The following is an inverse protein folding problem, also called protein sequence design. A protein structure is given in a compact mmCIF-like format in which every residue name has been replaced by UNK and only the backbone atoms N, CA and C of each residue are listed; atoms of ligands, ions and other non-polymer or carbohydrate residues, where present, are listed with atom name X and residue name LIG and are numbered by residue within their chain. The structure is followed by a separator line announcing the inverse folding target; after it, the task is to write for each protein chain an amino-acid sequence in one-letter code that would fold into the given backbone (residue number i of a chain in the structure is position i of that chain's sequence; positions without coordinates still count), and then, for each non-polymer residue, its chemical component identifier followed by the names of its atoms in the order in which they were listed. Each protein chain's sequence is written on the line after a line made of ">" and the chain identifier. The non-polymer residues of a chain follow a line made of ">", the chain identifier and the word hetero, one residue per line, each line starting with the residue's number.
data_IF_522616746992
#
_entry.id   IF_522616746992
#
_cell.length_a   1.000
_cell.length_b   1.000
_cell.length_c   1.000
_cell.angle_alpha   90.00
_cell.angle_beta   90.00
_cell.angle_gamma   90.00
#
_symmetry.space_group_name_H-M   'P 1'
#
loop_
_entity.id
_entity.type
_entity.pdbx_description
1 polymer ?
#
# COMPACT_ATOMS: atom_id res chain seq x y z
N UNK A 1 -1.88 18.81 1.67
CA UNK A 1 -1.96 17.60 2.18
C UNK A 1 -1.47 16.71 1.06
N UNK A 2 -0.71 15.80 1.71
CA UNK A 2 -0.27 14.79 0.70
C UNK A 2 -0.98 13.67 0.43
N UNK A 3 -1.03 13.00 -1.06
CA UNK A 3 -1.89 11.85 -1.32
C UNK A 3 -1.34 10.76 -0.77
N UNK A 4 -1.77 9.83 -0.48
CA UNK A 4 -0.94 8.43 0.11
C UNK A 4 -2.01 6.74 -0.66
N UNK A 5 -1.21 6.73 -1.57
CA UNK A 5 -1.94 5.60 -1.85
C UNK A 5 -0.97 3.93 -1.33
N UNK A 6 -1.64 3.09 -0.79
CA UNK A 6 -1.08 2.14 -0.63
C UNK A 6 -1.82 0.98 -1.14
N UNK A 7 -0.83 0.17 -1.62
CA UNK A 7 -1.67 -1.34 -2.50
C UNK A 7 -0.24 -2.85 -1.90
N UNK A 8 -0.92 -3.41 -1.46
CA UNK A 8 -0.43 -5.22 -1.41
C UNK A 8 -0.69 -5.38 -2.86
N UNK A 9 0.13 -5.73 -4.01
CA UNK A 9 0.59 -6.10 -4.49
C UNK A 9 0.57 -7.45 -4.61
N UNK A 10 0.11 -8.68 -4.59
CA UNK A 10 0.12 -10.36 -4.62
C UNK A 10 1.60 -10.76 -5.64
N UNK A 11 2.40 -11.48 -4.59
CA UNK A 11 3.95 -11.32 -5.14
C UNK A 11 3.98 -10.58 -6.33
N UNK A 12 4.08 -8.95 -6.24
CA UNK A 12 4.96 -7.99 -7.00
C UNK A 12 6.44 -8.37 -7.41
N UNK A 13 6.76 -8.06 -9.16
CA UNK A 13 7.88 -8.37 -9.54
C UNK A 13 7.84 -8.57 -10.72
N UNK A 14 8.27 -8.50 -11.45
CA UNK A 14 8.66 -7.74 -13.23
C UNK A 14 7.86 -8.87 -13.83
N UNK A 15 7.67 -10.28 -13.59
CA UNK A 15 6.85 -11.05 -14.35
C UNK A 15 5.15 -10.50 -14.22
N UNK A 16 5.34 -9.69 -13.21
CA UNK A 16 3.56 -9.04 -13.17
C UNK A 16 3.40 -7.98 -14.34
N UNK A 17 4.45 -7.52 -14.20
CA UNK A 17 3.57 -6.36 -15.49
C UNK A 17 4.70 -6.08 -16.51
N UNK A 18 5.61 -7.37 -16.76
CA UNK A 18 6.62 -7.59 -18.07
C UNK A 18 6.08 -7.05 -19.60
N UNK A 19 6.07 -6.24 -20.10
CA UNK A 19 5.47 -5.64 -22.01
C UNK A 19 5.80 -6.82 -22.59
N UNK A 20 6.96 -7.93 -22.17
CA UNK A 20 7.19 -8.99 -23.18
C UNK A 20 6.84 -10.00 -22.58
N UNK A 21 6.75 -11.41 -23.50
CA UNK A 21 7.13 -12.92 -22.59
C UNK A 21 8.41 -12.94 -23.14
N UNK A 22 8.73 -14.79 -22.95
CA UNK A 22 10.37 -15.27 -22.78
C UNK A 22 9.94 -15.60 -24.47
N UNK A 23 8.56 -15.95 -24.74
CA UNK A 23 8.76 -16.44 -26.31
C UNK A 23 8.96 -15.64 -27.33
N UNK A 24 9.12 -16.07 -28.49
CA UNK A 24 9.50 -15.17 -30.05
C UNK A 24 8.70 -15.80 -30.75
N UNK A 25 7.95 -14.91 -31.63
CA UNK A 25 7.21 -15.27 -32.75
C UNK A 25 7.74 -15.75 -34.00
N UNK A 26 7.39 -16.21 -35.12
CA UNK A 26 7.92 -16.63 -36.18
C UNK A 26 8.80 -15.86 -37.33
N UNK A 27 8.83 -14.56 -36.69
CA UNK A 27 10.09 -13.52 -36.98
C UNK A 27 11.08 -13.15 -36.41
N UNK A 28 11.04 -13.96 -35.46
CA UNK A 28 12.02 -13.97 -34.00
C UNK A 28 12.00 -12.68 -33.16
N UNK A 29 10.74 -11.54 -33.07
CA UNK A 29 10.09 -10.79 -32.64
C UNK A 29 9.69 -11.25 -30.94
N UNK A 30 10.18 -11.00 -30.07
CA UNK A 30 9.11 -11.08 -28.61
C UNK A 30 7.85 -10.96 -28.63
N UNK A 31 6.96 -11.82 -28.42
CA UNK A 31 5.34 -11.80 -28.29
C UNK A 31 5.58 -11.08 -26.87
N UNK A 32 4.44 -9.81 -27.61
CA UNK A 32 3.66 -9.21 -26.21
C UNK A 32 3.21 -10.26 -25.17
N UNK A 33 3.15 -9.53 -23.61
CA UNK A 33 2.58 -9.98 -22.84
C UNK A 33 1.16 -9.76 -22.17
N UNK A 34 0.32 -9.68 -23.08
CA UNK A 34 -1.03 -8.69 -22.96
C UNK A 34 -1.65 -9.22 -21.95
N UNK A 35 -1.55 -10.05 -20.82
CA UNK A 35 -1.78 -10.25 -19.79
C UNK A 35 -1.04 -9.43 -18.40
N UNK A 36 0.08 -9.61 -18.60
CA UNK A 36 0.82 -8.46 -18.00
C UNK A 36 1.12 -7.00 -17.94
N UNK A 37 0.78 -6.41 -19.74
CA UNK A 37 0.05 -5.13 -20.15
C UNK A 37 -1.48 -4.86 -19.08
N UNK A 38 -2.23 -6.00 -19.39
CA UNK A 38 -3.64 -5.09 -18.78
C UNK A 38 -3.41 -5.09 -17.17
N UNK A 39 -2.69 -6.36 -16.40
CA UNK A 39 -2.48 -5.79 -14.71
C UNK A 39 -1.61 -4.49 -14.84
N UNK A 40 -0.46 -3.98 -15.59
CA UNK A 40 0.47 -3.10 -15.71
C UNK A 40 -0.69 -1.64 -15.73
N UNK A 41 -1.71 -1.78 -16.74
CA UNK A 41 -2.87 -0.50 -17.28
C UNK A 41 -3.26 -0.15 -15.77
N UNK A 42 -4.12 -1.49 -15.09
CA UNK A 42 -4.95 -1.34 -13.71
C UNK A 42 -3.92 -0.72 -12.55
N UNK A 43 -2.71 -0.80 -12.80
CA UNK A 43 -1.59 -0.38 -11.56
C UNK A 43 -1.71 0.91 -11.87
N UNK A 44 -1.70 1.88 -13.11
CA UNK A 44 -1.27 2.79 -13.51
C UNK A 44 -2.82 3.61 -13.88
N UNK A 45 -3.67 3.26 -13.76
CA UNK A 45 -5.43 3.88 -14.12
C UNK A 45 -5.11 4.05 -12.49
N UNK A 46 -5.13 3.40 -11.13
CA UNK A 46 -5.21 3.96 -9.97
C UNK A 46 -4.00 5.12 -10.30
N UNK A 47 -2.77 5.37 -10.74
CA UNK A 47 -1.95 6.61 -10.60
C UNK A 47 -2.65 7.55 -10.93
N UNK A 48 -3.46 7.83 -12.39
CA UNK A 48 -4.10 8.14 -12.94
C UNK A 48 -5.28 8.82 -12.10
N UNK A 49 -6.38 8.02 -11.52
CA UNK A 49 -7.81 8.08 -10.77
C UNK A 49 -6.89 8.90 -9.22
N UNK A 50 -5.88 8.46 -9.01
CA UNK A 50 -5.62 8.80 -7.21
C UNK A 50 -4.47 10.43 -7.62
N UNK A 51 -4.29 10.20 -8.53
CA UNK A 51 -2.80 11.29 -8.41
C UNK A 51 -2.04 11.16 -7.23
N UNK A 52 -1.43 9.67 -6.98
CA UNK A 52 -0.56 9.83 -5.74
C UNK A 52 0.56 10.76 -5.66
N UNK A 53 0.60 11.52 -4.20
CA UNK A 53 2.29 11.88 -4.06
C UNK A 53 2.98 10.56 -3.44
N UNK A 54 2.98 9.85 -2.35
CA UNK A 54 3.66 8.57 -2.61
C UNK A 54 2.20 7.59 -2.72
N UNK A 55 3.24 6.37 -3.28
CA UNK A 55 2.58 5.36 -4.15
C UNK A 55 3.07 4.10 -3.01
N UNK A 56 3.00 3.03 -2.16
CA UNK A 56 3.45 2.28 -1.56
C UNK A 56 2.88 0.94 -2.09
N UNK A 57 3.85 -0.20 -1.98
CA UNK A 57 3.65 -1.36 -2.58
C UNK A 57 4.05 -2.30 -2.17
N UNK A 58 3.83 -3.35 -1.53
CA UNK A 58 4.34 -4.16 -0.35
C UNK A 58 3.89 -5.81 -1.05
N UNK A 59 4.52 -7.05 -0.63
CA UNK A 59 5.02 -8.03 -1.19
C UNK A 59 5.70 -7.88 -2.51
N UNK A 60 6.74 -7.13 -2.60
CA UNK A 60 7.56 -6.90 -3.52
C UNK A 60 8.63 -8.08 -3.47
N UNK A 61 8.67 -8.83 -4.70
CA UNK A 61 9.81 -10.25 -4.74
C UNK A 61 11.02 -9.51 -3.98
N UNK A 62 11.84 -10.36 -2.82
CA UNK A 62 13.26 -9.51 -2.22
C UNK A 62 14.42 -10.33 -2.90
N UNK A 63 13.78 -11.96 -3.84
CA UNK A 63 14.78 -12.97 -4.47
C UNK A 63 15.57 -12.88 -2.97
N UNK A 64 17.17 -13.97 -3.51
CA UNK A 64 18.32 -13.93 -2.54
C UNK A 64 18.81 -12.24 -2.20
N UNK A 65 19.07 -12.37 -0.48
CA UNK A 65 19.37 -10.92 -0.18
C UNK A 65 19.56 -11.21 1.36
N UNK A 66 20.81 -10.68 1.54
CA UNK A 66 21.49 -10.62 3.22
C UNK A 66 20.04 -10.61 4.31
N UNK A 67 19.38 -10.64 4.14
CA UNK A 67 18.36 -10.40 5.32
C UNK A 67 17.50 -9.19 5.56
N UNK A 68 16.86 -9.22 6.92
CA UNK A 68 16.13 -7.17 7.06
C UNK A 68 17.49 -6.62 6.64
N UNK A 69 16.72 -5.24 6.51
CA UNK A 69 18.07 -4.19 5.88
C UNK A 69 18.31 -4.02 5.06
N UNK A 70 18.82 -5.03 4.24
CA UNK A 70 19.29 -5.00 3.46
C UNK A 70 18.61 -4.57 2.43
N UNK A 71 19.08 -4.47 0.88
CA UNK A 71 18.21 -3.95 -0.31
C UNK A 71 17.97 -5.64 -0.70
N UNK A 72 16.93 -5.53 -1.22
CA UNK A 72 16.38 -6.74 -2.10
C UNK A 72 17.71 -6.77 -3.16
N UNK A 73 17.42 -7.96 -3.90
CA UNK A 73 18.40 -8.44 -4.93
C UNK A 73 17.73 -7.87 -6.33
N UNK A 74 19.09 -7.44 -7.09
CA UNK A 74 18.68 -6.85 -8.15
C UNK A 74 18.33 -7.65 -9.49
N UNK A 75 17.06 -8.70 -8.76
CA UNK A 75 16.33 -9.78 -9.80
C UNK A 75 14.78 -8.90 -10.14
N UNK A 76 13.89 -10.18 -10.29
CA UNK A 76 12.44 -10.15 -10.45
C UNK A 76 11.47 -8.91 -9.99
N UNK A 77 11.64 -8.91 -8.67
CA UNK A 77 11.10 -7.51 -7.67
C UNK A 77 11.93 -6.50 -7.70
N UNK A 78 13.08 -5.95 -8.07
CA UNK A 78 13.76 -4.76 -8.72
C UNK A 78 13.40 -4.22 -9.65
N UNK A 79 14.03 -5.55 -10.90
CA UNK A 79 13.40 -5.30 -12.05
C UNK A 79 11.47 -4.51 -12.29
N UNK A 80 10.70 -5.43 -11.54
CA UNK A 80 9.44 -4.47 -11.22
C UNK A 80 9.29 -2.78 -10.84
N UNK A 81 9.89 -3.03 -9.49
CA UNK A 81 10.06 -1.34 -9.08
C UNK A 81 10.19 -0.46 -10.40
N UNK A 82 12.19 -0.78 -11.06
CA UNK A 82 12.41 0.09 -11.96
C UNK A 82 11.61 0.07 -12.91
N UNK A 83 11.09 -0.86 -13.62
CA UNK A 83 9.90 -0.95 -14.94
C UNK A 83 8.57 0.06 -14.12
N UNK A 84 8.49 0.15 -13.34
CA UNK A 84 7.18 0.40 -13.12
C UNK A 84 7.14 1.96 -12.76
N UNK A 85 8.45 2.25 -12.02
CA UNK A 85 9.04 3.96 -11.52
C UNK A 85 9.20 4.19 -13.05
N UNK A 86 10.05 3.98 -14.00
CA UNK A 86 9.79 4.48 -15.84
C UNK A 86 8.25 4.77 -16.08
N UNK A 87 7.63 3.78 -15.74
CA UNK A 87 5.64 3.45 -16.42
C UNK A 87 5.42 4.90 -15.83
N UNK A 88 5.47 4.90 -14.56
CA UNK A 88 4.50 5.89 -13.76
C UNK A 88 4.99 7.97 -14.37
N UNK A 89 6.88 7.89 -14.61
CA UNK A 89 7.41 9.10 -15.14
C UNK A 89 6.77 8.90 -16.40
N UNK A 90 6.49 8.01 -17.29
CA UNK A 90 6.22 8.15 -18.36
C UNK A 90 4.55 8.26 -18.54
N UNK A 91 4.06 8.05 -17.48
CA UNK A 91 2.50 8.46 -17.53
C UNK A 91 2.18 9.69 -17.22
N UNK A 92 2.97 10.00 -15.97
CA UNK A 92 2.88 11.54 -15.37
C UNK A 92 3.32 12.79 -16.01
N UNK A 93 4.42 12.62 -17.13
CA UNK A 93 5.46 13.35 -17.57
C UNK A 93 5.80 14.10 -16.41
N UNK A 94 6.55 13.72 -14.83
CA UNK A 94 6.70 14.21 -13.49
C UNK A 94 8.05 13.33 -13.07
N UNK A 95 8.50 14.09 -12.60
CA UNK A 95 9.32 13.61 -11.39
C UNK A 95 9.22 12.50 -10.68
N UNK A 96 9.15 11.18 -10.72
CA UNK A 96 9.02 10.45 -9.14
C UNK A 96 10.77 9.95 -9.22
N UNK A 97 10.68 9.56 -7.78
CA UNK A 97 11.90 9.01 -6.88
C UNK A 97 11.28 7.52 -6.54
N UNK A 98 11.78 6.79 -6.01
CA UNK A 98 11.57 5.89 -5.03
C UNK A 98 12.76 5.33 -4.32
N UNK A 99 12.67 4.92 -3.13
CA UNK A 99 12.97 4.64 -1.59
C UNK A 99 13.65 3.37 -2.48
N UNK A 100 14.92 2.92 -2.02
CA UNK A 100 15.74 1.48 -2.22
C UNK A 100 15.21 0.71 -2.04
N UNK A 101 14.17 -0.10 -2.31
CA UNK A 101 13.46 -1.01 -1.49
C UNK A 101 14.45 -2.18 -0.75
N UNK A 102 13.84 -2.59 0.33
CA UNK A 102 14.54 -2.85 1.74
C UNK A 102 13.75 -4.01 1.95
N UNK A 103 14.59 -5.50 2.43
CA UNK A 103 13.71 -6.61 2.61
C UNK A 103 13.27 -6.72 3.93
N UNK A 104 12.25 -6.95 4.28
CA UNK A 104 11.78 -7.23 5.51
C UNK A 104 10.74 -9.02 5.61
N UNK A 105 11.22 -9.42 7.12
CA UNK A 105 11.46 -10.71 7.50
C UNK A 105 11.91 -11.40 6.61
N UNK A 106 11.93 -12.95 7.17
CA UNK A 106 13.03 -13.97 6.71
C UNK A 106 12.22 -15.32 6.85
N UNK A 107 13.41 -16.58 6.25
CA UNK A 107 12.87 -17.74 6.64
C UNK A 107 11.57 -18.22 5.07
N UNK A 108 11.86 -17.83 4.12
CA UNK A 108 10.46 -17.71 3.69
C UNK A 108 9.40 -16.78 3.79
N UNK A 109 9.23 -16.27 4.40
CA UNK A 109 8.29 -14.90 4.49
C UNK A 109 8.81 -13.75 3.92
N UNK A 110 10.26 -13.65 3.65
CA UNK A 110 11.05 -12.03 3.39
C UNK A 110 10.19 -12.05 1.92
N UNK A 111 9.90 -10.20 2.43
CA UNK A 111 9.80 -9.42 0.91
C UNK A 111 10.50 -8.09 0.94
N UNK A 112 10.13 -7.66 0.15
CA UNK A 112 10.51 -6.27 -0.61
C UNK A 112 9.41 -5.04 -0.36
N UNK A 113 9.67 -3.74 0.29
CA UNK A 113 8.82 -2.80 0.25
C UNK A 113 9.28 -1.46 -0.90
N UNK A 114 8.49 -1.30 -1.78
CA UNK A 114 8.62 -0.16 -2.68
C UNK A 114 7.42 1.26 -2.06
N UNK A 115 8.82 2.12 -2.22
CA UNK A 115 8.07 3.22 -1.74
C UNK A 115 8.38 4.33 -3.07
N UNK A 116 7.06 4.66 -3.83
CA UNK A 116 7.43 5.69 -4.88
C UNK A 116 6.97 7.20 -4.47
N UNK A 117 7.86 8.53 -5.08
CA UNK A 117 7.26 9.37 -4.27
C UNK A 117 7.31 10.73 -5.29
N UNK A 118 6.84 11.52 -5.22
CA UNK A 118 6.86 13.08 -5.86
C UNK A 118 7.82 13.94 -4.67
N UNK A 119 9.20 14.16 -5.76
CA UNK A 119 10.26 14.78 -5.35
C UNK A 119 9.76 16.40 -4.92
N UNK A 120 8.86 16.58 -5.96
CA UNK A 120 8.61 18.25 -6.09
C UNK A 120 7.02 18.57 -5.24
N UNK A 121 7.08 19.12 -4.58
CA UNK A 121 5.42 19.72 -4.26
C UNK A 121 4.82 20.89 -5.39
N UNK A 122 4.14 21.26 -6.55
CA UNK A 122 3.70 22.07 -6.75
C UNK A 122 3.06 23.14 -6.39
N UNK A 123 3.74 24.33 -6.37
CA UNK A 123 2.85 25.49 -5.89
C UNK A 123 1.28 25.35 -6.42
N UNK A 124 0.18 25.74 -5.63
CA UNK A 124 -1.26 25.38 -5.53
C UNK A 124 -2.25 26.08 -4.94
N UNK A 125 -3.15 26.53 -4.68
CA UNK A 125 -4.15 27.17 -3.72
C UNK A 125 -3.42 27.97 -2.95
N UNK A 126 -2.74 28.74 -3.13
CA UNK A 126 -2.32 29.41 -1.98
C UNK A 126 -1.12 28.84 -1.32
N UNK A 127 -0.45 28.12 -1.50
CA UNK A 127 0.49 27.26 -1.34
C UNK A 127 1.81 27.09 -1.69
N UNK A 128 3.11 27.75 -1.94
CA UNK A 128 4.28 28.23 -2.40
C UNK A 128 5.00 26.26 -2.56
N UNK A 129 5.64 26.15 -3.44
CA UNK A 129 6.05 25.61 -4.34
C UNK A 129 7.14 24.80 -3.51
N UNK A 130 7.79 23.37 -3.18
CA UNK A 130 8.71 23.37 -2.66
C UNK A 130 8.94 21.80 -2.91
N UNK A 131 9.48 21.19 -1.80
CA UNK A 131 10.40 19.87 -2.02
C UNK A 131 9.60 18.74 -0.95
N UNK A 132 9.75 17.59 -1.48
CA UNK A 132 9.70 16.46 -0.82
C UNK A 132 11.19 15.49 -0.73
N UNK A 133 11.76 14.87 0.54
CA UNK A 133 13.11 15.35 0.62
C UNK A 133 12.64 13.09 1.44
N UNK A 134 12.90 12.78 0.66
CA UNK A 134 13.12 10.68 1.76
C UNK A 134 14.39 11.16 2.68
N UNK A 135 13.91 11.12 4.25
CA UNK A 135 14.90 11.55 5.17
C UNK A 135 14.98 10.22 6.20
N UNK A 136 14.80 9.26 5.41
CA UNK A 136 15.56 8.10 6.82
C UNK A 136 14.14 7.21 7.01
N UNK A 137 14.07 6.61 8.47
CA UNK A 137 14.85 7.87 9.73
C UNK A 137 16.15 6.59 9.83
N UNK A 138 16.60 6.01 8.74
CA UNK A 138 18.14 5.15 8.82
C UNK A 138 18.85 5.73 8.41
N UNK A 139 20.38 5.52 8.00
CA UNK A 139 21.40 5.78 7.25
C UNK A 139 21.77 4.43 6.60
N UNK A 140 21.96 4.97 5.27
CA UNK A 140 22.62 3.28 4.49
C UNK A 140 24.07 3.70 4.87
N UNK A 141 24.13 2.20 5.23
CA UNK A 141 25.73 2.17 5.80
C UNK A 141 26.34 1.48 4.31
N UNK A 142 27.63 1.39 3.52
CA UNK A 142 28.31 0.90 2.52
C UNK A 142 28.73 -0.63 2.90
N UNK A 143 29.43 -0.29 4.08
CA UNK A 143 30.24 -1.40 4.69
C UNK A 143 29.20 -2.40 5.09
N UNK A 144 30.06 -3.71 5.05
CA UNK A 144 29.28 -5.28 5.69
C UNK A 144 28.27 -5.64 4.85
N UNK A 145 28.59 -4.94 3.72
CA UNK A 145 27.28 -6.14 2.73
C UNK A 145 25.79 -4.94 2.35
N UNK A 146 26.41 -3.42 2.77
CA UNK A 146 25.06 -3.01 2.12
C UNK A 146 24.18 -3.15 3.41
N UNK A 147 23.89 -2.59 4.33
CA UNK A 147 22.63 -2.19 5.20
C UNK A 147 22.50 -0.97 6.02
N UNK A 148 20.55 -0.88 5.88
CA UNK A 148 20.30 0.37 6.72
C UNK A 148 21.04 -0.01 8.34
N UNK A 149 20.98 1.35 8.82
CA UNK A 149 21.41 1.33 10.69
C UNK A 149 20.44 2.66 11.08
N UNK A 150 20.27 2.43 12.21
CA UNK A 150 19.99 3.82 13.18
C UNK A 150 21.19 4.40 13.33
N UNK A 151 21.52 5.59 12.55
CA UNK A 151 22.49 6.52 12.75
C UNK A 151 23.20 7.35 14.01
N UNK A 152 22.06 7.09 15.17
CA UNK A 152 22.25 7.03 16.64
C UNK A 152 23.06 6.54 17.68
N UNK A 153 23.15 4.90 16.83
CA UNK A 153 23.67 3.73 17.91
C UNK A 153 25.45 4.60 18.13
N UNK A 154 25.88 3.98 19.16
CA UNK A 154 27.16 4.53 19.27
C UNK A 154 28.25 2.99 19.42
N UNK A 155 29.38 2.51 18.91
CA UNK A 155 29.78 3.29 17.53
C UNK A 155 28.22 3.22 16.44
N UNK A 156 28.25 3.96 15.65
CA UNK A 156 27.37 4.37 14.73
C UNK A 156 28.55 3.81 13.07
N UNK A 157 27.93 3.09 12.12
CA UNK A 157 28.57 2.85 11.20
C UNK A 157 28.79 3.95 10.57
N UNK A 158 29.76 4.11 9.36
CA UNK A 158 29.79 5.50 8.16
C UNK A 158 28.73 4.94 7.35
N UNK A 159 27.81 6.56 7.24
CA UNK A 159 26.55 6.23 6.44
C UNK A 159 27.27 6.74 4.97
N UNK A 160 27.31 6.62 3.73
CA UNK A 160 27.30 6.62 2.97
C UNK A 160 26.08 6.11 1.63
N UNK A 161 26.94 6.38 -0.01
CA UNK A 161 25.81 6.09 -0.78
C UNK A 161 25.47 5.10 -1.19
N UNK A 162 23.97 4.70 -1.54
CA UNK A 162 23.75 3.52 -1.86
C UNK A 162 24.64 2.87 -3.02
N UNK A 163 24.74 1.87 -3.53
CA UNK A 163 25.38 1.64 -5.30
C UNK A 163 24.69 2.05 -5.94
N UNK A 164 25.78 2.17 -6.71
CA UNK A 164 25.48 3.05 -8.35
C UNK A 164 24.27 2.88 -9.19
N UNK A 165 23.89 1.68 -9.16
CA UNK A 165 22.66 1.24 -9.61
C UNK A 165 21.52 1.84 -8.83
N UNK A 166 21.43 1.43 -7.77
CA UNK A 166 20.32 2.19 -6.66
C UNK A 166 20.41 3.89 -7.04
N UNK A 167 21.27 4.76 -6.81
CA UNK A 167 21.96 5.50 -6.66
C UNK A 167 21.24 6.63 -7.89
N UNK A 168 21.42 5.74 -8.88
CA UNK A 168 21.50 6.62 -10.17
C UNK A 168 19.58 6.55 -10.73
N UNK A 169 18.95 5.49 -10.48
CA UNK A 169 17.76 4.93 -11.21
C UNK A 169 16.35 5.23 -10.12
N UNK A 170 16.99 5.57 -8.71
CA UNK A 170 15.64 5.48 -7.46
C UNK A 170 15.77 6.88 -7.56
N UNK A 171 16.79 7.91 -7.78
CA UNK A 171 16.51 9.17 -6.99
C UNK A 171 16.93 10.16 -8.73
N UNK A 172 16.20 10.91 -9.14
CA UNK A 172 15.60 12.40 -9.91
C UNK A 172 17.02 12.51 -9.65
N UNK A 173 17.07 13.14 -8.59
CA UNK A 173 18.64 13.50 -7.75
C UNK A 173 18.93 13.25 -6.54
N UNK A 174 19.89 12.63 -6.77
CA UNK A 174 20.71 11.92 -5.83
C UNK A 174 21.16 13.21 -4.09
N UNK A 175 21.87 13.75 -5.22
CA UNK A 175 22.38 15.39 -3.93
C UNK A 175 21.72 15.98 -3.29
N UNK A 176 20.28 15.49 -2.91
CA UNK A 176 19.34 16.57 -2.35
C UNK A 176 19.49 16.70 -1.04
N UNK A 177 20.65 17.58 -0.61
CA UNK A 177 20.62 18.17 0.85
C UNK A 177 18.83 18.13 1.69
N UNK A 178 18.94 17.47 2.62
CA UNK A 178 17.94 17.61 3.95
C UNK A 178 18.29 18.53 5.06
N UNK A 179 17.15 19.85 4.70
CA UNK A 179 17.51 20.63 5.69
C UNK A 179 17.80 20.01 7.25
N UNK A 180 18.91 21.25 8.17
CA UNK A 180 19.56 20.44 9.46
C UNK A 180 18.00 20.33 10.34
N UNK A 181 17.26 21.46 10.54
CA UNK A 181 16.08 20.88 10.85
C UNK A 181 14.86 19.75 10.52
N UNK A 182 15.33 19.05 9.36
CA UNK A 182 14.71 17.89 9.64
C UNK A 182 14.36 16.87 10.44
N UNK A 183 13.09 16.40 10.95
CA UNK A 183 12.77 15.45 12.34
C UNK A 183 13.72 14.40 12.13
N UNK A 184 14.09 13.70 10.87
CA UNK A 184 15.10 12.70 10.73
C UNK A 184 15.75 12.26 9.83
N UNK A 185 17.03 11.82 9.55
CA UNK A 185 17.97 12.03 9.63
C UNK A 185 18.38 13.66 9.07
N UNK A 186 18.24 15.06 9.95
CA UNK A 186 18.80 15.92 9.40
C UNK A 186 20.54 16.20 8.80
N UNK A 187 20.88 16.87 8.23
CA UNK A 187 21.83 17.00 7.89
C UNK A 187 22.77 15.75 6.09
N UNK A 188 22.05 15.01 6.47
CA UNK A 188 22.88 13.96 5.35
C UNK A 188 22.27 14.55 3.69
N UNK A 189 22.69 14.22 2.50
CA UNK A 189 21.81 13.35 1.39
C UNK A 189 20.65 12.50 1.11
N UNK A 190 19.98 12.75 0.50
CA UNK A 190 18.77 11.73 0.41
C UNK A 190 19.04 10.15 0.28
N UNK A 191 20.26 10.18 -0.80
CA UNK A 191 20.88 8.97 -1.29
C UNK A 191 21.88 8.24 -0.32
N UNK A 192 21.97 8.77 0.85
CA UNK A 192 22.58 8.39 1.98
C UNK A 192 21.56 7.74 3.09
N UNK A 193 20.26 8.05 3.00
CA UNK A 193 19.40 7.85 3.82
C UNK A 193 18.78 6.31 3.56
N UNK A 194 18.34 5.73 4.82
CA UNK A 194 17.45 4.50 4.31
C UNK A 194 16.45 4.00 5.21
N UNK A 195 15.49 3.46 4.52
CA UNK A 195 14.17 3.22 5.09
C UNK A 195 14.61 2.26 6.74
N UNK A 196 13.97 2.24 7.88
CA UNK A 196 14.00 1.49 9.11
C UNK A 196 13.02 -0.03 9.23
N UNK A 197 13.96 -0.85 9.52
CA UNK A 197 13.06 -1.99 9.43
C UNK A 197 13.35 -2.71 10.59
N UNK A 198 14.34 -2.72 11.72
CA UNK A 198 14.71 -3.10 12.84
C UNK A 198 14.54 -1.81 13.93
N UNK A 199 13.70 -2.15 15.17
CA UNK A 199 13.10 -1.35 16.01
C UNK A 199 13.55 -1.69 17.52
N UNK A 200 13.42 -0.97 18.63
CA UNK A 200 13.38 -1.39 20.00
C UNK A 200 12.06 -1.25 20.22
N UNK A 201 11.27 -2.09 21.33
CA UNK A 201 10.23 -1.78 22.12
C UNK A 201 9.99 -0.59 23.05
N UNK A 202 9.25 -0.01 23.44
CA UNK A 202 8.97 1.01 24.59
C UNK A 202 10.06 1.42 25.34
N UNK A 203 10.91 0.19 25.91
CA UNK A 203 11.96 -0.07 26.87
C UNK A 203 13.21 -0.07 26.49
N UNK A 204 13.26 0.34 25.02
CA UNK A 204 14.62 0.37 24.24
C UNK A 204 15.30 -1.11 24.11
N UNK A 205 14.19 -2.76 24.46
CA UNK A 205 15.46 -3.30 23.95
C UNK A 205 15.01 -3.66 22.40
N UNK A 206 15.73 -4.56 21.92
CA UNK A 206 15.40 -4.95 19.92
C UNK A 206 14.21 -5.27 20.40
N UNK A 207 13.58 -5.49 19.21
CA UNK A 207 12.40 -6.22 19.17
C UNK A 207 12.35 -7.67 18.43
N UNK A 208 12.43 -9.00 18.68
CA UNK A 208 12.45 -10.01 18.17
C UNK A 208 11.37 -10.32 17.30
N UNK A 209 11.19 -10.13 15.32
CA UNK A 209 9.77 -10.32 15.28
C UNK A 209 9.74 -12.16 15.07
N UNK A 210 10.86 -12.75 15.25
CA UNK A 210 10.51 -13.96 15.01
C UNK A 210 10.55 -14.48 13.58
N UNK A 211 11.25 -14.19 12.51
CA UNK A 211 11.53 -14.33 11.06
C UNK A 211 10.17 -13.89 10.40
N UNK A 212 8.98 -13.22 11.04
CA UNK A 212 7.74 -12.25 10.57
C UNK A 212 8.21 -11.29 9.98
N UNK A 213 7.21 -10.40 9.21
CA UNK A 213 7.65 -9.22 8.45
C UNK A 213 8.09 -8.07 9.79
N UNK A 214 9.20 -7.38 9.63
CA UNK A 214 8.97 -6.13 10.59
C UNK A 214 8.07 -5.09 9.20
N UNK A 215 7.45 -4.08 10.90
CA UNK A 215 7.27 -2.63 9.58
C UNK A 215 8.14 -2.12 9.01
N UNK A 216 7.98 -1.67 7.80
CA UNK A 216 8.98 -1.11 7.03
C UNK A 216 8.45 0.83 7.29
N UNK A 217 9.55 1.27 7.70
CA UNK A 217 9.52 2.84 8.10
C UNK A 217 10.42 3.52 7.19
N UNK A 218 9.63 4.42 6.58
CA UNK A 218 10.21 5.39 5.97
C UNK A 218 9.85 7.06 6.24
N UNK A 219 10.75 7.82 6.32
CA UNK A 219 10.16 9.59 6.61
C UNK A 219 10.55 10.57 5.80
N UNK A 220 9.63 11.38 5.46
CA UNK A 220 10.20 12.59 4.77
C UNK A 220 9.53 13.67 4.81
N UNK A 221 10.41 14.70 4.74
CA UNK A 221 10.56 16.53 4.99
C UNK A 221 10.14 17.22 4.16
N UNK A 222 9.05 17.58 3.95
CA UNK A 222 8.26 18.43 3.56
C UNK A 222 8.80 20.20 3.53
N UNK A 223 9.31 20.25 2.63
CA UNK A 223 9.78 22.04 2.68
C UNK A 223 9.06 22.69 2.06
N UNK A 224 9.21 24.29 2.27
CA UNK A 224 8.67 25.24 0.84
C UNK A 224 10.43 25.97 0.63
N UNK A 225 10.55 26.27 -0.79
CA UNK A 225 11.32 26.74 -1.03
C UNK A 225 11.73 28.33 -1.05
N UNK A 226 12.80 28.39 -0.57
CA UNK A 226 12.95 30.00 -0.14
C UNK A 226 14.48 30.06 0.54
N UNK A 227 15.02 30.98 0.39
CA UNK A 227 16.14 31.74 1.79
C UNK A 227 15.55 32.05 2.87
N UNK A 228 15.57 31.03 4.25
CA UNK A 228 16.10 29.62 4.47
C UNK A 228 14.90 28.56 3.80
N UNK A 229 15.27 27.44 3.79
CA UNK A 229 14.60 27.10 3.56
C UNK A 229 14.16 26.25 4.53
N UNK A 230 12.53 26.59 4.74
CA UNK A 230 11.67 25.95 5.99
C UNK A 230 11.04 24.46 6.17
N UNK A 231 11.26 23.67 6.78
CA UNK A 231 10.67 22.51 7.17
C UNK A 231 9.27 23.07 7.49
N UNK A 232 8.05 22.15 6.40
CA UNK A 232 6.75 22.57 6.92
C UNK A 232 6.14 21.51 7.55
N UNK A 233 6.71 20.55 7.36
CA UNK A 233 5.85 18.76 7.68
C UNK A 233 7.25 17.95 8.12
N UNK A 234 6.97 16.91 8.62
CA UNK A 234 7.18 15.67 8.47
C UNK A 234 6.47 14.92 8.23
N UNK A 235 6.95 13.64 7.84
CA UNK A 235 6.10 12.41 7.48
C UNK A 235 6.44 11.80 7.75
N UNK A 236 6.30 10.59 8.72
CA UNK A 236 6.67 9.51 9.09
C UNK A 236 5.60 8.44 8.33
N UNK A 237 6.03 7.33 7.71
CA UNK A 237 5.02 6.37 7.26
C UNK A 237 5.93 4.77 7.11
N UNK A 238 4.65 4.19 8.19
CA UNK A 238 4.94 2.22 8.25
C UNK A 238 3.61 2.01 7.52
N UNK A 239 4.40 1.09 6.49
CA UNK A 239 4.29 -0.41 5.94
C UNK A 239 4.05 -1.52 6.63
N UNK A 240 2.65 -2.25 6.57
CA UNK A 240 2.78 -3.19 7.66
C UNK A 240 2.08 -4.31 6.28
N UNK A 241 2.83 -5.64 6.71
CA UNK A 241 2.33 -6.98 5.85
C UNK A 241 2.28 -7.73 7.61
N UNK A 242 1.10 -7.95 8.35
CA UNK A 242 0.98 -8.78 9.48
C UNK A 242 1.00 -10.50 8.73
N UNK A 243 1.16 -11.01 9.73
CA UNK A 243 0.98 -12.84 9.48
C UNK A 243 -0.41 -13.28 8.80
N UNK A 244 -0.72 -14.08 8.46
CA UNK A 244 -2.04 -14.61 7.83
C UNK A 244 -2.96 -15.04 8.64
N UNK A 245 -1.95 -15.60 9.91
CA UNK A 245 -2.85 -16.89 10.94
C UNK A 245 -3.42 -15.70 12.07
N UNK A 246 -5.22 -16.01 12.04
CA UNK A 246 -5.53 -14.59 12.76
C UNK A 246 -5.11 -14.46 14.47
N UNK A 247 -4.48 -15.12 14.77
CA UNK A 247 -3.96 -15.10 16.54
C UNK A 247 -2.56 -14.32 16.13
N UNK A 248 -1.48 -15.16 14.92
CA UNK A 248 -0.63 -13.99 15.22
C UNK A 248 -0.27 -12.90 14.61
N UNK A 249 -2.09 -12.24 13.61
CA UNK A 249 -2.17 -11.02 13.22
C UNK A 249 -2.63 -10.22 14.53
N UNK A 250 -3.44 -10.51 15.19
CA UNK A 250 -4.15 -10.04 16.70
C UNK A 250 -3.17 -9.76 17.59
N UNK A 251 -1.76 -10.65 17.61
CA UNK A 251 -0.64 -10.35 18.77
C UNK A 251 0.08 -9.57 17.77
N UNK A 252 0.74 -9.71 16.73
CA UNK A 252 1.32 -8.55 16.16
C UNK A 252 0.97 -6.98 16.16
N UNK A 253 -0.67 -7.20 15.76
CA UNK A 253 -1.32 -5.79 16.07
C UNK A 253 -0.64 -5.00 17.22
N UNK A 254 -1.43 -5.99 18.13
CA UNK A 254 -0.83 -5.74 19.99
C UNK A 254 0.28 -5.65 19.82
N UNK A 255 1.46 -5.95 19.55
CA UNK A 255 3.13 -5.96 19.35
C UNK A 255 3.66 -4.33 19.10
N UNK A 256 2.54 -4.06 17.61
CA UNK A 256 2.92 -3.13 17.04
C UNK A 256 2.63 -1.54 17.79
N UNK A 257 1.58 -1.76 19.09
CA UNK A 257 1.39 -0.34 19.92
C UNK A 257 2.57 -0.39 21.08
N UNK A 258 3.73 -1.50 20.66
CA UNK A 258 4.84 -1.58 21.84
C UNK A 258 6.13 -0.82 21.40
N UNK A 259 6.09 -0.88 19.56
CA UNK A 259 6.94 -0.31 18.59
C UNK A 259 7.40 1.43 19.30
N UNK A 260 8.57 1.42 19.49
CA UNK A 260 9.00 2.86 20.15
C UNK A 260 8.46 3.88 19.27
N UNK A 261 8.86 3.70 17.88
CA UNK A 261 8.59 4.69 16.92
C UNK A 261 7.12 4.89 16.24
N UNK A 262 6.16 3.82 16.57
CA UNK A 262 5.05 3.98 16.72
C UNK A 262 4.14 4.29 17.34
N UNK A 263 4.60 4.21 18.46
CA UNK A 263 3.97 4.38 20.53
C UNK A 263 4.46 6.32 20.65
N UNK A 264 5.95 6.15 20.39
CA UNK A 264 6.45 7.39 20.60
C UNK A 264 5.65 8.68 20.85
N UNK A 265 5.67 9.51 21.46
CA UNK A 265 5.44 11.51 21.29
C UNK A 265 5.28 11.32 19.63
N UNK A 266 4.32 12.16 18.86
CA UNK A 266 5.10 12.38 17.67
C UNK A 266 6.46 14.00 17.50
N UNK A 267 6.84 14.11 16.72
CA UNK A 267 8.09 14.88 16.62
C UNK A 267 7.39 16.39 16.52
N UNK A 268 8.20 17.66 15.98
CA UNK A 268 7.62 18.38 15.48
C UNK A 268 7.20 18.60 14.48
N UNK A 269 6.32 19.23 13.75
CA UNK A 269 5.51 19.00 12.58
C UNK A 269 5.18 18.08 11.78
N UNK A 270 5.37 16.67 13.03
CA UNK A 270 5.36 15.06 12.42
C UNK A 270 3.94 14.47 12.21
N UNK A 271 3.42 14.41 10.92
CA UNK A 271 1.97 13.20 11.01
C UNK A 271 3.07 12.01 10.81
N UNK A 272 1.79 11.13 11.54
CA UNK A 272 2.59 9.48 11.50
C UNK A 272 1.36 8.91 10.91
N UNK A 273 1.94 7.92 9.94
CA UNK A 273 0.52 7.26 9.27
C UNK A 273 1.10 5.77 9.05
N UNK A 274 0.54 4.64 9.49
CA UNK A 274 0.54 3.27 9.49
C UNK A 274 -0.38 2.67 8.21
N UNK A 275 0.16 2.12 7.24
CA UNK A 275 -1.11 1.65 6.31
C UNK A 275 -0.71 -0.10 6.04
N UNK A 276 -1.46 -0.62 5.79
CA UNK A 276 -1.22 -1.90 5.51
C UNK A 276 -2.11 -3.17 5.25
N UNK A 277 -2.09 -4.38 5.32
CA UNK A 277 -2.53 -5.24 4.95
C UNK A 277 -2.20 -5.91 6.75
N UNK A 278 -3.26 -5.63 7.66
CA UNK A 278 -2.96 -6.25 9.06
C UNK A 278 -3.60 -8.06 9.28
N UNK A 279 -4.31 -8.43 8.17
CA UNK A 279 -4.54 -9.62 8.22
C UNK A 279 -6.04 -9.65 9.29
N UNK A 280 -6.13 -8.78 10.68
CA UNK A 280 -7.34 -8.65 11.25
C UNK A 280 -9.27 -7.85 10.69
N UNK A 281 -9.54 -8.53 10.68
CA UNK A 281 -10.97 -8.38 10.40
C UNK A 281 -11.76 -7.56 10.40
N UNK A 282 -12.13 -6.03 9.95
CA UNK A 282 -12.52 -4.93 10.82
C UNK A 282 -13.85 -5.36 11.17
N UNK A 283 -14.48 -5.89 10.98
CA UNK A 283 -16.09 -5.73 11.31
C UNK A 283 -16.23 -7.49 11.86
N UNK A 284 -17.00 -7.82 12.46
CA UNK A 284 -17.14 -8.93 13.71
C UNK A 284 -18.91 -9.49 13.27
N UNK A 285 -19.25 -11.09 12.88
CA UNK A 285 -20.19 -11.50 12.87
C UNK A 285 -21.35 -10.50 13.67
N UNK A 286 -21.29 -9.61 14.89
CA UNK A 286 -22.67 -8.58 15.23
C UNK A 286 -22.20 -7.66 14.74
N UNK A 287 -21.35 -7.25 13.44
CA UNK A 287 -21.54 -5.83 12.91
C UNK A 287 -20.04 -5.27 13.17
N UNK A 288 -19.73 -4.67 14.29
CA UNK A 288 -18.66 -3.86 14.46
C UNK A 288 -17.38 -4.79 15.29
N UNK A 289 -16.10 -4.94 15.13
CA UNK A 289 -14.88 -5.29 15.87
C UNK A 289 -14.20 -3.69 16.27
N UNK A 290 -14.48 -2.85 17.10
CA UNK A 290 -13.68 -1.56 17.21
C UNK A 290 -12.96 -1.38 18.46
N UNK A 291 -12.37 -2.63 18.92
CA UNK A 291 -10.96 -3.30 19.84
C UNK A 291 -10.25 -3.45 19.23
N UNK A 292 -9.92 -3.78 17.70
CA UNK A 292 -9.17 -4.90 16.95
C UNK A 292 -8.25 -3.73 17.00
N UNK A 293 -8.13 -2.38 16.68
CA UNK A 293 -7.35 -1.17 16.49
C UNK A 293 -6.94 -0.57 18.01
N UNK A 294 -7.81 -0.71 18.90
CA UNK A 294 -7.71 -0.50 20.36
C UNK A 294 -6.26 -0.23 20.70
N UNK A 295 -5.18 -1.08 20.89
CA UNK A 295 -3.87 -0.57 20.86
C UNK A 295 -2.99 0.70 20.64
N UNK A 296 -4.01 0.72 18.99
CA UNK A 296 -3.14 1.88 17.78
C UNK A 296 -3.89 3.56 18.08
N UNK A 297 -5.31 3.05 18.46
CA UNK A 297 -6.58 3.93 18.86
C UNK A 297 -5.92 4.55 20.01
N UNK A 298 -5.86 4.07 20.80
CA UNK A 298 -5.33 4.15 22.28
C UNK A 298 -4.17 5.48 22.32
N UNK A 299 -3.25 5.02 21.46
CA UNK A 299 -2.20 5.64 21.35
C UNK A 299 -1.93 7.18 20.60
N UNK A 300 -3.37 7.27 19.99
CA UNK A 300 -4.31 8.61 19.55
C UNK A 300 -4.28 8.51 17.47
N UNK A 301 -3.71 7.37 17.36
CA UNK A 301 -3.93 7.25 15.79
C UNK A 301 -5.51 7.49 15.42
N UNK A 302 -6.15 7.75 14.41
CA UNK A 302 -7.36 7.57 13.72
C UNK A 302 -7.49 7.11 12.47
N UNK A 303 -8.11 5.71 12.93
CA UNK A 303 -8.08 4.89 12.00
C UNK A 303 -9.17 5.17 10.48
N UNK A 304 -9.27 5.12 9.55
CA UNK A 304 -9.64 5.53 8.54
C UNK A 304 -10.67 4.53 7.86
N UNK A 305 -10.74 3.67 7.81
CA UNK A 305 -11.40 2.82 7.70
C UNK A 305 -11.97 2.16 8.85
N UNK A 306 -13.37 3.05 9.16
CA UNK A 306 -13.92 2.72 10.53
C UNK A 306 -15.05 2.56 10.38
N UNK A 307 -15.32 1.12 11.13
CA UNK A 307 -16.31 0.29 11.07
C UNK A 307 -17.87 1.18 11.47
N UNK A 308 -19.18 0.94 10.97
CA UNK A 308 -20.29 1.39 11.59
C UNK A 308 -20.49 1.69 13.19
N UNK A 309 -20.50 2.88 13.57
CA UNK A 309 -20.54 2.91 15.12
C UNK A 309 -21.57 2.45 15.90
N UNK A 310 -22.68 1.86 14.90
CA UNK A 310 -23.52 0.61 15.60
C UNK A 310 -23.55 -0.51 14.76
N UNK A 311 -24.00 -1.60 15.14
CA UNK A 311 -24.94 -2.63 13.98
C UNK A 311 -25.83 -2.45 13.48
N UNK A 312 -25.93 -2.06 12.39
CA UNK A 312 -26.86 -0.99 11.69
C UNK A 312 -28.10 -2.86 11.17
N UNK A 313 -29.36 -2.23 11.56
CA UNK A 313 -30.62 -3.16 10.34
C UNK A 313 -29.62 -2.45 8.77
N UNK A 314 -29.56 -2.65 7.82
CA UNK A 314 -30.28 -4.40 7.10
C UNK A 314 -28.68 -5.54 8.02
N UNK A 315 -28.33 -6.69 7.80
CA UNK A 315 -28.26 -8.08 8.11
C UNK A 315 -26.71 -7.60 7.74
N UNK A 316 -25.70 -7.94 8.56
CA UNK A 316 -23.92 -8.16 7.90
C UNK A 316 -23.88 -7.64 6.61
N UNK A 317 -24.00 -8.44 5.67
CA UNK A 317 -24.02 -8.58 4.26
C UNK A 317 -24.33 -7.52 3.51
N UNK A 318 -25.16 -6.76 4.22
CA UNK A 318 -25.86 -5.27 3.39
C UNK A 318 -24.17 -4.19 3.28
N UNK A 319 -23.76 -4.33 3.71
CA UNK A 319 -22.47 -3.56 3.94
C UNK A 319 -21.27 -3.95 4.17
N UNK A 320 -21.01 -5.11 4.44
CA UNK A 320 -19.49 -6.04 3.81
C UNK A 320 -18.86 -5.39 2.53
N UNK A 321 -20.00 -5.34 1.64
CA UNK A 321 -19.58 -4.56 0.07
C UNK A 321 -18.79 -3.58 0.14
N UNK A 322 -19.17 -2.47 1.41
CA UNK A 322 -18.50 -0.77 1.15
C UNK A 322 -16.76 -1.30 1.91
N UNK A 323 -16.49 -1.99 2.46
CA UNK A 323 -15.79 -2.40 3.75
C UNK A 323 -14.34 -3.60 3.12
N UNK A 324 -14.98 -3.94 2.26
CA UNK A 324 -13.99 -5.03 1.43
C UNK A 324 -12.48 -4.40 0.98
N UNK A 325 -11.52 -4.96 1.61
CA UNK A 325 -10.09 -4.51 1.13
C UNK A 325 -9.69 -5.99 0.03
N UNK A 326 -10.65 -7.04 0.57
CA UNK A 326 -9.47 -8.27 0.00
C UNK A 326 -10.92 -9.25 -0.67
N UNK A 327 -9.95 -9.98 -1.81
CA UNK A 327 -11.24 -10.33 -3.22
C UNK A 327 -10.62 -11.84 -2.98
N UNK A 328 -11.59 -12.28 -3.21
CA UNK A 328 -11.76 -13.96 -3.85
C UNK A 328 -11.16 -14.81 -4.71
N UNK A 329 -10.87 -15.67 -4.83
CA UNK A 329 -10.46 -16.44 -5.95
C UNK A 329 -11.04 -16.38 -7.01
N UNK A 330 -11.23 -16.47 -8.16
CA UNK A 330 -12.28 -16.68 -9.49
C UNK A 330 -12.89 -17.50 -9.14
N UNK A 331 -12.17 -18.72 -8.53
CA UNK A 331 -13.06 -19.83 -8.43
C UNK A 331 -13.70 -19.60 -7.12
N UNK A 332 -13.61 -18.81 -6.18
CA UNK A 332 -14.28 -18.94 -4.56
C UNK A 332 -15.33 -17.82 -5.18
N UNK A 333 -15.43 -16.85 -6.15
CA UNK A 333 -16.42 -16.20 -6.42
C UNK A 333 -17.27 -17.03 -6.55
N UNK A 334 -18.61 -16.97 -5.71
CA UNK A 334 -19.65 -17.67 -5.93
C UNK A 334 -20.65 -16.63 -6.82
N UNK A 335 -21.52 -16.91 -8.05
CA UNK A 335 -22.38 -16.30 -8.48
C UNK A 335 -24.02 -17.26 -8.20
N UNK A 336 -24.97 -16.44 -7.65
CA UNK A 336 -26.17 -17.73 -7.27
C UNK A 336 -27.23 -18.21 -7.93
N UNK A 337 -26.34 -18.49 -9.31
CA UNK A 337 -26.93 -19.76 -9.67
C UNK A 337 -27.21 -21.07 -8.74
N UNK A 338 -26.33 -21.36 -7.76
CA UNK A 338 -26.50 -22.13 -6.74
C UNK A 338 -26.80 -22.16 -5.43
N UNK A 339 -27.53 -20.83 -5.30
CA UNK A 339 -27.92 -20.48 -3.90
C UNK A 339 -29.51 -19.57 -3.54
N UNK A 340 -30.39 -19.96 -3.12
CA UNK A 340 -31.52 -19.21 -3.70
C UNK A 340 -31.31 -18.05 -2.28
N UNK A 341 -31.10 -16.92 -2.28
CA UNK A 341 -31.08 -15.48 -1.88
C UNK A 341 -30.34 -14.24 -2.55
N UNK A 342 -31.17 -13.29 -1.99
CA UNK A 342 -30.37 -11.87 -2.15
C UNK A 342 -28.81 -11.86 -1.57
N UNK A 343 -28.28 -11.28 -2.74
CA UNK A 343 -26.82 -10.67 -2.56
C UNK A 343 -26.77 -9.23 -2.90
N UNK A 344 -26.73 -8.63 -1.69
CA UNK A 344 -26.54 -7.11 -1.52
C UNK A 344 -25.29 -7.07 -1.98
N UNK A 345 -25.18 -5.36 -2.30
CA UNK A 345 -24.42 -4.75 -3.17
C UNK A 345 -22.89 -4.61 -2.62
N UNK A 346 -22.12 -5.03 -3.73
CA UNK A 346 -21.87 -4.94 -4.63
C UNK A 346 -22.02 -6.19 -4.93
N UNK A 347 -23.04 -6.91 -5.61
CA UNK A 347 -23.42 -8.30 -6.24
C UNK A 347 -22.69 -8.82 -6.34
N UNK A 348 -22.64 -10.07 -7.10
CA UNK A 348 -21.65 -11.53 -6.69
C UNK A 348 -20.55 -12.13 -6.41
N UNK A 349 -21.07 -11.44 -5.10
CA UNK A 349 -20.18 -12.22 -3.51
C UNK A 349 -18.63 -12.14 -4.24
N UNK A 350 -17.64 -11.68 -4.38
CA UNK A 350 -16.61 -11.26 -4.73
C UNK A 350 -15.22 -10.74 -4.18
N UNK A 351 -15.84 -10.71 -2.93
CA UNK A 351 -15.61 -9.92 -1.69
C UNK A 351 -15.15 -11.16 -0.36
N UNK A 352 -13.85 -10.95 0.01
CA UNK A 352 -13.49 -11.43 0.97
C UNK A 352 -12.47 -13.06 0.66
N UNK A 353 -11.82 -13.68 1.54
CA UNK A 353 -11.15 -15.32 1.36
C UNK A 353 -11.67 -16.49 1.10
N UNK A 354 -11.09 -16.48 0.06
CA UNK A 354 -11.50 -18.18 -0.17
C UNK A 354 -11.16 -19.42 0.74
N UNK A 355 -9.99 -18.81 1.82
CA UNK A 355 -10.08 -19.91 2.26
C UNK A 355 -10.54 -19.70 4.20
N UNK A 356 -11.64 -18.49 4.16
CA UNK A 356 -11.76 -17.84 5.67
C UNK A 356 -13.41 -17.18 5.30
N UNK A 357 -14.06 -17.74 5.69
CA UNK A 357 -15.54 -17.11 5.31
C UNK A 357 -15.79 -15.34 6.26
N UNK A 358 -14.50 -15.13 6.87
CA UNK A 358 -14.71 -13.76 7.83
C UNK A 358 -13.62 -13.01 7.71
N UNK A 359 -13.25 -12.94 6.39
CA UNK A 359 -11.88 -11.98 5.75
C UNK A 359 -12.06 -11.14 4.75
N UNK A 360 -12.29 -10.14 5.02
CA UNK A 360 -12.45 -9.68 3.91
C UNK A 360 -12.17 -8.19 3.60
N UNK A 361 -12.09 -7.30 5.15
CA UNK A 361 -11.81 -5.72 5.69
C UNK A 361 -10.24 -5.79 6.26
N UNK A 362 -9.41 -6.24 5.79
CA UNK A 362 -8.01 -6.46 6.53
C UNK A 362 -6.74 -5.75 6.21
N UNK A 363 -7.55 -4.89 5.36
CA UNK A 363 -6.30 -3.26 4.97
C UNK A 363 -6.84 -2.45 5.90
N UNK A 364 -6.09 -1.32 6.33
CA UNK A 364 -5.89 0.08 6.71
C UNK A 364 -5.63 0.94 6.40
N UNK A 365 -5.74 1.91 7.07
CA UNK A 365 -4.75 3.26 7.10
C UNK A 365 -5.23 3.80 8.22
N UNK A 366 -4.01 4.61 9.36
CA UNK A 366 -3.95 5.10 10.72
C UNK A 366 -3.43 5.77 10.61
N UNK A 367 -3.86 7.63 10.98
CA UNK A 367 -3.08 8.87 11.12
C UNK A 367 -2.86 8.85 12.19
N UNK A 368 -1.87 9.62 12.95
CA UNK A 368 -1.79 10.43 14.15
C UNK A 368 -0.87 11.71 13.75
N UNK A 369 -0.97 12.97 14.03
CA UNK A 369 -0.39 14.42 14.19
C UNK A 369 -0.74 14.87 12.77
N UNK A 370 -1.95 14.94 12.56
CA UNK A 370 -2.49 15.58 11.51
C UNK A 370 -4.10 15.62 10.86
N UNK A 371 -5.07 16.08 10.32
CA UNK A 371 -6.34 15.51 9.56
C UNK A 371 -6.15 14.59 8.43
N UNK A 372 -6.38 13.29 8.81
CA UNK A 372 -6.63 13.07 7.80
C UNK A 372 -8.50 13.40 7.10
N UNK A 373 -7.95 12.89 6.07
CA UNK A 373 -8.70 13.41 4.98
C UNK A 373 -9.51 12.40 4.12
N UNK A 374 -9.71 12.89 2.73
CA UNK A 374 -10.70 12.15 1.72
C UNK A 374 -9.56 10.11 1.87
N UNK A 375 -10.93 8.97 2.54
CA UNK A 375 -10.15 8.13 2.30
C UNK A 375 -10.86 7.41 1.30
N UNK A 376 -10.40 6.44 0.38
CA UNK A 376 -10.91 5.57 -0.75
C UNK A 376 -10.27 4.13 -0.56
N UNK A 377 -11.32 3.35 -0.33
CA UNK A 377 -10.93 1.57 -1.04
C UNK A 377 -11.26 1.79 -2.36
N UNK A 378 -10.29 1.60 -3.46
CA UNK A 378 -10.03 1.63 -4.87
C UNK A 378 -10.89 0.49 -5.39
N UNK A 379 -12.17 0.05 -5.56
CA UNK A 379 -12.76 -1.00 -5.62
C UNK A 379 -13.47 -1.13 -7.32
N UNK A 380 -11.74 -1.28 -8.40
CA UNK A 380 -12.48 -1.60 -9.55
C UNK A 380 -12.95 -2.41 -10.28
N UNK A 381 -13.63 -3.53 -9.25
CA UNK A 381 -14.58 -4.41 -9.32
C UNK A 381 -15.50 -3.49 -9.87
N UNK A 382 -16.96 -2.78 -9.23
CA UNK A 382 -17.63 -2.19 -9.46
C UNK A 382 -17.18 -0.42 -9.50
N UNK A 383 -16.17 -0.01 -9.53
CA UNK A 383 -15.64 1.43 -9.39
C UNK A 383 -16.22 2.20 -8.60
N UNK A 384 -15.82 3.48 -8.11
CA UNK A 384 -15.80 4.43 -6.94
C UNK A 384 -16.80 5.68 -7.62
N UNK A 385 -17.08 6.31 -6.85
CA UNK A 385 -17.54 6.12 -5.39
C UNK A 385 -18.77 4.34 -5.70
N UNK A 386 -18.93 4.15 -4.77
CA UNK A 386 -19.96 2.73 -4.42
C UNK A 386 -21.55 3.16 -4.60
N UNK A 387 -21.64 4.45 -5.49
CA UNK A 387 -23.02 5.25 -4.98
C UNK A 387 -24.40 4.92 -5.78
N UNK A 388 -24.28 3.40 -6.57
CA UNK A 388 -25.78 2.47 -6.98
C UNK A 388 -26.88 2.52 -5.63
N UNK A 389 -26.44 2.37 -4.02
CA UNK A 389 -27.38 2.60 -3.06
C UNK A 389 -27.39 3.54 -2.14
N UNK A 390 -28.19 4.92 -2.52
CA UNK A 390 -28.24 5.93 -1.70
C UNK A 390 -29.26 5.92 -0.88
N UNK A 391 -29.49 6.37 0.02
CA UNK A 391 -28.34 6.36 0.92
C UNK A 391 -27.29 4.88 1.44
N UNK A 392 -26.37 5.39 1.34
CA UNK A 392 -25.03 3.60 1.84
C UNK A 392 -25.72 2.91 3.03
N UNK A 393 -26.09 1.53 3.01
CA UNK A 393 -26.36 1.09 4.25
C UNK A 393 -25.54 1.34 5.30
N UNK A 394 -26.42 1.86 6.95
CA UNK A 394 -25.46 1.92 8.08
C UNK A 394 -24.84 3.35 7.47
N UNK A 395 -24.60 4.39 6.83
CA UNK A 395 -23.48 4.94 6.10
C UNK A 395 -22.12 4.65 6.19
N UNK A 396 -22.02 3.50 5.22
CA UNK A 396 -20.69 2.53 4.78
C UNK A 396 -20.41 3.76 3.75
N UNK A 397 -18.83 3.87 3.80
CA UNK A 397 -18.27 4.11 3.07
C UNK A 397 -18.21 4.00 1.62
N UNK A 398 -19.12 5.74 0.90
CA UNK A 398 -18.95 5.43 -0.21
C UNK A 398 -17.53 5.45 -1.21
N UNK A 399 -16.54 5.72 -1.11
CA UNK A 399 -15.29 6.21 -1.19
C UNK A 399 -15.69 7.88 -1.99
N UNK A 400 -14.46 8.58 -2.00
CA UNK A 400 -14.28 10.43 -2.42
C UNK A 400 -13.74 10.37 -4.13
N UNK A 401 -12.74 9.31 -4.45
CA UNK A 401 -12.13 9.51 -4.80
C UNK A 401 -12.66 8.35 -5.99
N UNK A 402 -13.09 9.58 -7.90
CA UNK A 402 -13.88 8.16 -9.06
C UNK A 402 -12.74 7.92 -9.01
N UNK A 403 -13.19 6.64 -9.39
CA UNK A 403 -12.77 5.59 -10.51
C UNK A 403 -13.46 4.79 -10.95
N UNK A 404 -13.36 4.31 -12.19
CA UNK A 404 -14.27 3.47 -13.20
C UNK A 404 -13.74 2.01 -12.90
N UNK A 405 -14.87 0.99 -13.34
CA UNK A 405 -14.54 -0.29 -13.31
C UNK A 405 -13.80 -0.75 -14.43
N UNK A 406 -12.77 -1.30 -13.79
CA UNK A 406 -11.94 -2.08 -14.96
C UNK A 406 -12.56 -2.79 -15.96
N UNK A 407 -13.46 -3.28 -15.58
CA UNK A 407 -14.59 -4.57 -16.60
C UNK A 407 -14.23 -3.97 -18.05
N UNK A 408 -13.77 -4.52 -18.69
CA UNK A 408 -13.54 -4.65 -20.35
C UNK A 408 -14.46 -4.68 -21.18
N UNK A 409 -15.25 -6.41 -20.41
CA UNK A 409 -16.50 -6.42 -21.17
C UNK A 409 -17.32 -7.03 -19.80
N UNK A 410 -18.21 -5.65 -19.13
CA UNK A 410 -18.93 -6.41 -18.08
C UNK A 410 -20.01 -6.78 -18.24
N UNK A 411 -21.11 -7.80 -17.43
CA UNK A 411 -22.16 -8.47 -17.08
C UNK A 411 -23.23 -6.80 -17.63
N UNK A 412 -24.13 -7.06 -18.24
CA UNK A 412 -25.54 -6.63 -18.14
C UNK A 412 -26.14 -5.57 -16.91
N UNK A 413 -25.96 -4.50 -16.87
CA UNK A 413 -26.68 -3.42 -15.60
C UNK A 413 -25.40 -3.73 -14.73
N UNK A 414 -24.43 -3.81 -14.94
CA UNK A 414 -23.56 -3.65 -14.02
C UNK A 414 -22.97 -2.28 -13.60
N UNK A 415 -22.76 -1.94 -12.04
CA UNK A 415 -22.82 -2.71 -11.09
C UNK A 415 -24.04 -2.98 -10.73
N UNK A 416 -24.44 -4.21 -10.51
CA UNK A 416 -26.07 -4.54 -9.86
C UNK A 416 -26.12 -4.54 -8.18
N UNK A 417 -27.08 -4.36 -8.14
CA UNK A 417 -28.31 -4.29 -7.02
C UNK A 417 -29.31 -4.17 -7.00
N UNK A 418 -29.89 -5.87 -6.58
CA UNK A 418 -29.15 -6.64 -5.86
C UNK A 418 -28.21 -7.34 -7.21
N UNK A 419 -28.10 -8.33 -6.82
CA UNK A 419 -26.91 -9.76 -7.87
C UNK A 419 -28.05 -9.99 -8.81
N UNK A 420 -28.21 -9.95 -9.78
CA UNK A 420 -28.77 -9.64 -11.26
C UNK A 420 -29.60 -11.58 -11.36
N UNK A 421 -30.58 -11.63 -11.88
CA UNK A 421 -31.45 -13.17 -12.31
C UNK A 421 -30.08 -13.96 -13.04
N UNK A 422 -30.24 -15.33 -13.45
CA UNK A 422 -29.49 -16.15 -13.80
C UNK A 422 -29.26 -16.47 -15.24
N UNK A 423 -28.16 -15.77 -15.93
CA UNK A 423 -27.90 -15.55 -17.45
C UNK A 423 -27.01 -16.47 -17.50
N UNK A 424 -27.23 -17.84 -18.70
CA UNK A 424 -26.00 -18.65 -19.37
C UNK A 424 -24.82 -17.98 -19.44
N UNK A 425 -23.57 -18.43 -19.14
CA UNK A 425 -22.99 -17.47 -19.45
C UNK A 425 -22.06 -16.42 -18.99
N UNK A 426 -22.77 -15.76 -17.80
CA UNK A 426 -21.84 -14.71 -17.27
C UNK A 426 -21.32 -14.56 -16.34
N UNK A 427 -21.31 -16.18 -15.54
CA UNK A 427 -20.77 -16.64 -14.74
C UNK A 427 -18.77 -16.96 -15.15
N UNK A 428 -19.03 -17.40 -16.50
CA UNK A 428 -17.71 -17.39 -17.26
C UNK A 428 -17.13 -15.86 -17.65
N UNK A 429 -18.08 -15.26 -18.25
CA UNK A 429 -18.03 -13.58 -18.88
C UNK A 429 -17.15 -13.10 -17.47
N UNK A 430 -17.76 -12.87 -16.07
CA UNK A 430 -17.40 -12.39 -15.44
C UNK A 430 -16.35 -12.96 -14.54
N UNK A 431 -15.60 -14.54 -14.54
CA UNK A 431 -14.43 -14.54 -13.90
C UNK A 431 -13.60 -14.86 -14.88
N UNK A 432 -14.06 -14.07 -16.41
CA UNK A 432 -13.08 -14.35 -17.42
C UNK A 432 -11.82 -13.07 -17.65
N UNK A 433 -10.54 -13.78 -18.11
CA UNK A 433 -9.68 -12.63 -18.21
C UNK A 433 -9.68 -11.09 -18.17
N UNK A 434 -11.02 -10.51 -19.29
CA UNK A 434 -11.39 -9.29 -19.42
C UNK A 434 -11.88 -8.55 -18.27
N UNK A 435 -12.59 -9.64 -17.06
CA UNK A 435 -13.07 -8.71 -16.14
C UNK A 435 -12.55 -9.43 -15.00
N UNK A 436 -13.01 -9.62 -13.43
CA UNK A 436 -12.44 -10.00 -12.51
C UNK A 436 -11.00 -10.44 -12.67
N UNK A 437 -10.70 -11.63 -14.10
CA UNK A 437 -9.65 -12.27 -13.31
C UNK A 437 -8.36 -11.46 -13.78
N UNK A 438 -7.96 -10.00 -14.31
CA UNK A 438 -6.93 -9.28 -14.57
C UNK A 438 -7.03 -8.78 -13.37
N UNK A 439 -8.17 -8.49 -12.47
CA UNK A 439 -8.30 -7.89 -11.31
C UNK A 439 -7.60 -8.36 -10.05
N UNK A 440 -8.32 -9.64 -9.98
CA UNK A 440 -7.87 -10.51 -9.09
C UNK A 440 -6.36 -11.06 -9.33
N UNK A 441 -5.77 -11.42 -10.32
CA UNK A 441 -4.64 -11.51 -11.24
C UNK A 441 -3.36 -10.62 -10.43
N UNK A 442 -3.79 -9.20 -10.54
CA UNK A 442 -3.17 -8.15 -10.21
C UNK A 442 -2.67 -7.86 -8.56
N UNK A 443 -3.77 -7.84 -7.90
CA UNK A 443 -3.90 -8.98 -6.68
C UNK A 443 -4.92 -9.03 -6.03
N UNK A 444 -5.12 -9.84 -5.18
CA UNK A 444 -6.42 -10.08 -4.39
C UNK A 444 -7.09 -8.78 -2.94
N UNK A 445 -5.75 -7.88 -3.09
CA UNK A 445 -6.12 -6.85 -1.71
C UNK A 445 -6.30 -5.43 -2.90
N UNK A 446 -7.36 -4.69 -2.77
CA UNK A 446 -8.35 -3.53 -2.87
C UNK A 446 -6.94 -2.28 -2.35
N UNK A 447 -7.01 -1.35 -3.71
CA UNK A 447 -5.69 -0.29 -3.30
C UNK A 447 -6.20 0.48 -2.27
N UNK A 448 -5.74 1.68 -0.98
CA UNK A 448 -6.38 1.91 -0.38
C UNK A 448 -6.06 3.54 -0.70
N UNK A 449 -6.81 4.47 -0.56
CA UNK A 449 -6.13 6.28 -0.35
C UNK A 449 -6.61 6.74 0.87
N UNK A 450 -5.27 7.60 1.18
CA UNK A 450 -5.45 8.75 1.74
C UNK A 450 -5.33 10.01 1.77
N UNK A 451 -5.75 11.23 1.66
CA UNK A 451 -5.14 12.27 2.24
C UNK A 451 -4.73 12.67 3.87
N UNK A 452 -3.28 12.97 3.76
CA UNK A 452 -3.02 13.60 4.75
C UNK A 452 -2.50 15.17 5.08
#
# INVERSE_FOLDING_TARGET
>A
MTRVLYWNIESFGYNKIRPLTTKRDRTGALIPDLNAADRLALILAHITAFNPDIFVVVETASGPSNGPGSLISPTGGWQGCVELLLRIRNLTGLAWNLIPPLVVGQAGRAEGVAVFYKPVIPAGGGVAAGRRLFTGPNAWSPAGNGISFNPTVLPAPAAGNYPLLQTNTCFTVAGRAIPPTALNPGNPIESQCAARVDFVDNLGAPINYGGLRQPYMVTFCETVDGPPVVVQRNLTLFAIHSPPQYVAANAYLNGLANVRDISAALGALETRVITGDFNVNLLSQNGNDPLRYAPLTGLGYALQLQPPAAAPPPTLDAYMGYFATHLKSKNSTIFWSTNVGGVPYPGYRYIGSSSSSNLYSIDNILVRGGAAGNFTIANTVVGMPLNVVNPAPGGAPMGVVAIASDFQVPPLGWPPSPAPAFVAGDRQRFRGWRNMGHIRSTSDHLALFVTV
#
